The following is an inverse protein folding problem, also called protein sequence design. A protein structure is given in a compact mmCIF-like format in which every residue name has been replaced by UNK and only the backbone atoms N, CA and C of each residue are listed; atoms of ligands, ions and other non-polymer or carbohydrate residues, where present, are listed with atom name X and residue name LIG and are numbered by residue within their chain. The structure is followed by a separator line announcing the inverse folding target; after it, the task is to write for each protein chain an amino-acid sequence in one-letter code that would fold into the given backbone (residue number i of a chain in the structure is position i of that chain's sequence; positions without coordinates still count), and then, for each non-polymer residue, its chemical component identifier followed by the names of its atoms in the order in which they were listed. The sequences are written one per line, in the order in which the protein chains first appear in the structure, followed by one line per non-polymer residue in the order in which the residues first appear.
data_IF_133540030185
#
_entry.id   IF_133540030185
#
_cell.length_a   1.000
_cell.length_b   1.000
_cell.length_c   1.000
_cell.angle_alpha   90.00
_cell.angle_beta   90.00
_cell.angle_gamma   90.00
#
_symmetry.space_group_name_H-M   'P 1'
#
loop_
_entity.id
_entity.type
_entity.pdbx_description
1 polymer ?
#
# COMPACT_ATOMS: atom_id res chain seq x y z
N UNK A 1 12.59 -7.41 12.86
CA UNK A 1 12.88 -8.29 11.89
C UNK A 1 13.63 -7.75 10.65
N UNK A 2 15.12 -8.33 10.26
CA UNK A 2 15.63 -7.79 8.59
C UNK A 2 14.59 -7.66 7.39
N UNK A 3 15.22 -7.00 6.20
CA UNK A 3 15.03 -7.27 4.82
C UNK A 3 13.95 -8.58 4.66
N UNK A 4 15.09 -9.63 4.91
CA UNK A 4 15.34 -10.52 3.88
C UNK A 4 14.17 -11.71 4.82
N UNK A 5 14.02 -11.20 5.86
CA UNK A 5 13.39 -12.14 7.05
C UNK A 5 11.94 -11.34 6.63
N UNK A 6 11.41 -10.56 6.62
CA UNK A 6 10.22 -9.53 6.16
C UNK A 6 10.01 -10.34 4.46
N UNK A 7 10.88 -10.30 3.80
CA UNK A 7 10.53 -10.89 2.22
C UNK A 7 10.00 -12.28 1.99
N UNK A 8 10.98 -12.96 3.11
CA UNK A 8 10.49 -14.20 3.51
C UNK A 8 9.09 -14.60 3.80
N UNK A 9 8.60 -14.10 4.67
CA UNK A 9 7.95 -13.89 5.65
C UNK A 9 6.58 -13.40 4.41
N UNK A 10 6.78 -12.50 3.83
CA UNK A 10 5.43 -12.67 2.72
C UNK A 10 5.66 -13.30 1.42
N UNK A 11 6.66 -13.95 1.20
CA UNK A 11 6.62 -15.09 0.21
C UNK A 11 6.05 -16.48 0.14
N UNK A 12 6.44 -16.43 1.72
CA UNK A 12 5.77 -17.98 2.05
C UNK A 12 4.35 -17.32 2.45
N UNK A 13 4.13 -16.53 2.88
CA UNK A 13 2.96 -16.37 3.37
C UNK A 13 1.31 -16.83 2.07
N UNK A 14 2.06 -16.69 0.74
CA UNK A 14 1.65 -16.63 -0.69
C UNK A 14 0.28 -16.13 -1.01
N UNK A 15 0.07 -14.28 -0.54
CA UNK A 15 -0.82 -14.01 -0.24
C UNK A 15 -1.14 -13.46 -1.87
N UNK A 16 -2.60 -14.18 -2.14
CA UNK A 16 -2.61 -13.60 -3.78
C UNK A 16 -3.90 -12.74 -4.04
N UNK A 17 -3.80 -11.61 -4.82
CA UNK A 17 -4.61 -11.26 -5.22
C UNK A 17 -5.81 -11.67 -6.25
N UNK A 18 -7.65 -11.98 -6.09
CA UNK A 18 -8.48 -12.26 -6.27
C UNK A 18 -9.17 -11.16 -7.50
N UNK A 19 -9.56 -12.10 -8.83
CA UNK A 19 -9.90 -10.91 -9.41
C UNK A 19 -10.77 -9.68 -9.42
N UNK A 20 -11.62 -9.64 -8.10
CA UNK A 20 -12.68 -8.81 -7.59
C UNK A 20 -12.21 -8.36 -6.04
N UNK A 21 -10.61 -8.39 -6.00
CA UNK A 21 -10.29 -7.43 -4.37
C UNK A 21 -9.40 -6.50 -5.12
N UNK A 22 -9.71 -5.72 -4.40
CA UNK A 22 -8.52 -4.22 -4.57
C UNK A 22 -7.63 -4.05 -3.93
N UNK A 23 -6.53 -2.97 -3.70
CA UNK A 23 -5.32 -3.06 -3.07
C UNK A 23 -5.55 -2.28 -1.49
N UNK A 24 -6.92 -2.29 -0.65
CA UNK A 24 -7.12 -2.66 0.41
C UNK A 24 -7.84 -3.62 1.24
N UNK A 25 -8.23 -4.46 0.77
CA UNK A 25 -8.64 -6.09 0.81
C UNK A 25 -7.15 -6.65 0.93
N UNK A 26 -6.17 -6.35 0.14
CA UNK A 26 -4.76 -6.76 -0.19
C UNK A 26 -4.22 -6.43 0.95
N UNK A 27 -3.86 -5.28 1.55
CA UNK A 27 -3.05 -4.50 2.79
C UNK A 27 -3.95 -5.09 3.70
N UNK A 28 -5.13 -5.24 3.83
CA UNK A 28 -5.75 -5.96 5.23
C UNK A 28 -5.05 -7.07 5.69
N UNK A 29 -5.29 -8.24 4.54
CA UNK A 29 -4.73 -9.39 4.74
C UNK A 29 -3.20 -9.47 5.15
N UNK A 30 -2.32 -8.32 4.40
CA UNK A 30 -1.06 -8.34 4.92
C UNK A 30 -0.66 -7.81 6.56
N UNK A 31 -1.97 -6.71 6.65
CA UNK A 31 -1.90 -6.56 8.16
C UNK A 31 -2.67 -7.35 9.35
N UNK A 32 -3.20 -8.31 8.92
CA UNK A 32 -3.57 -9.49 9.45
C UNK A 32 -2.18 -10.61 9.74
N UNK A 33 -1.61 -10.67 8.54
CA UNK A 33 -0.23 -11.41 8.53
C UNK A 33 0.93 -10.85 9.94
N UNK A 34 0.94 -9.37 9.53
CA UNK A 34 2.01 -8.94 10.72
C UNK A 34 1.23 -8.66 11.71
N UNK A 35 0.25 -8.66 12.24
CA UNK A 35 -0.71 -9.09 13.73
C UNK A 35 0.31 -10.47 14.62
N UNK A 36 0.13 -10.91 13.70
CA UNK A 36 1.03 -12.59 13.92
C UNK A 36 2.81 -12.03 14.68
N UNK A 37 3.12 -10.88 14.56
CA UNK A 37 4.13 -10.56 14.99
C UNK A 37 4.81 -10.06 16.01
N UNK A 38 5.98 -10.08 16.66
CA UNK A 38 6.28 -9.08 17.76
C UNK A 38 6.41 -7.36 17.14
N UNK A 39 5.84 -6.40 17.30
CA UNK A 39 6.17 -5.33 16.75
C UNK A 39 5.52 -4.30 16.76
N UNK A 40 5.58 -3.13 17.09
CA UNK A 40 4.66 -1.82 17.24
C UNK A 40 3.66 -1.02 16.09
N UNK A 41 4.69 -1.28 14.84
CA UNK A 41 4.95 0.36 14.24
C UNK A 41 4.24 -0.35 13.09
N UNK A 42 3.38 -1.19 13.01
CA UNK A 42 2.45 -0.89 11.24
C UNK A 42 1.27 0.44 11.18
N UNK A 43 2.15 0.48 10.19
CA UNK A 43 0.77 1.72 9.54
C UNK A 43 0.46 1.27 8.22
N UNK A 44 -0.56 1.64 7.77
CA UNK A 44 -1.38 1.63 6.29
C UNK A 44 -0.61 3.18 5.63
N UNK A 45 -0.28 2.86 4.74
CA UNK A 45 0.27 3.78 3.43
C UNK A 45 -0.70 4.23 2.31
N UNK A 46 -1.58 5.36 2.80
CA UNK A 46 -2.55 5.56 1.69
C UNK A 46 -2.18 6.42 0.12
N UNK A 47 -2.18 6.37 -0.79
CA UNK A 47 -1.56 6.79 -2.20
C UNK A 47 -2.51 7.25 -2.88
N UNK A 48 -2.54 8.61 -2.71
CA UNK A 48 -3.91 9.05 -3.70
C UNK A 48 -3.46 10.55 -4.65
N UNK A 49 -4.35 10.73 -5.61
CA UNK A 49 -4.03 11.96 -6.25
C UNK A 49 -4.25 13.42 -5.47
N UNK A 50 -3.60 14.28 -5.47
CA UNK A 50 -3.81 15.27 -4.64
C UNK A 50 -5.31 16.15 -4.84
N UNK A 51 -5.36 16.69 -3.82
CA UNK A 51 -7.07 17.37 -3.81
C UNK A 51 -7.00 18.30 -5.08
N UNK A 52 -8.11 17.99 -5.94
CA UNK A 52 -9.02 17.97 -6.90
C UNK A 52 -8.67 17.55 -8.47
N UNK A 53 -7.76 16.01 -8.13
CA UNK A 53 -7.83 15.14 -9.33
C UNK A 53 -8.94 14.30 -8.38
N UNK A 54 -9.42 13.21 -9.22
CA UNK A 54 -10.53 12.28 -9.34
C UNK A 54 -10.00 11.13 -9.77
N UNK A 55 -9.55 10.90 -10.34
CA UNK A 55 -8.02 9.64 -11.06
C UNK A 55 -6.80 9.77 -11.14
N UNK A 56 -5.85 9.23 -11.14
CA UNK A 56 -4.58 9.49 -11.73
C UNK A 56 -4.12 8.06 -11.78
N UNK A 57 -3.29 8.06 -12.97
CA UNK A 57 -2.77 6.82 -13.25
C UNK A 57 -1.87 6.20 -12.70
N UNK A 58 -2.06 5.37 -11.73
CA UNK A 58 -1.16 4.89 -10.79
C UNK A 58 -0.21 4.00 -11.36
N UNK A 59 1.15 3.62 -11.57
CA UNK A 59 2.15 3.12 -11.69
C UNK A 59 2.66 2.54 -10.72
N UNK A 60 3.10 0.98 -10.84
CA UNK A 60 3.73 0.31 -9.71
C UNK A 60 5.14 0.76 -9.76
N UNK A 61 6.00 0.34 -9.01
CA UNK A 61 7.66 1.11 -9.03
C UNK A 61 8.56 0.40 -10.15
N UNK A 62 7.72 -1.10 -10.45
CA UNK A 62 8.37 -2.08 -11.48
C UNK A 62 8.01 -1.81 -12.66
N UNK A 63 6.99 -0.89 -12.59
CA UNK A 63 6.38 -0.41 -14.29
C UNK A 63 5.61 -1.51 -15.07
N UNK A 64 4.84 -2.67 -14.20
CA UNK A 64 4.38 -3.52 -14.59
C UNK A 64 2.76 -3.37 -14.92
N UNK A 65 2.18 -2.75 -13.53
CA UNK A 65 0.59 -2.12 -13.56
C UNK A 65 0.85 -0.84 -13.66
N UNK A 66 0.14 -0.44 -15.35
CA UNK A 66 -0.87 0.94 -15.10
C UNK A 66 -2.05 0.92 -14.81
N UNK A 67 -2.56 1.04 -13.83
CA UNK A 67 -4.37 1.14 -14.07
C UNK A 67 -4.13 2.34 -13.36
N UNK A 68 -5.84 2.63 -13.65
CA UNK A 68 -5.95 3.73 -13.20
C UNK A 68 -6.62 3.63 -12.14
N UNK A 69 -6.33 4.17 -10.82
CA UNK A 69 -6.24 4.22 -9.49
C UNK A 69 -6.89 5.69 -9.17
N UNK A 70 -7.83 5.12 -8.14
CA UNK A 70 -8.67 6.57 -7.48
C UNK A 70 -7.93 6.87 -6.18
N UNK A 71 -7.21 5.64 -5.84
CA UNK A 71 -5.81 5.69 -4.33
C UNK A 71 -5.59 3.93 -4.51
N UNK A 72 -4.53 4.46 -4.10
CA UNK A 72 -3.50 2.98 -3.56
C UNK A 72 -3.65 2.55 -1.92
N UNK A 73 -3.42 1.62 -2.13
CA UNK A 73 -2.90 1.51 -0.66
C UNK A 73 -2.10 0.22 0.08
N UNK A 74 -1.12 0.88 0.67
CA UNK A 74 -0.11 -0.57 1.30
C UNK A 74 0.35 -0.53 2.51
N UNK A 75 1.08 -1.61 3.11
CA UNK A 75 1.10 -1.43 4.46
C UNK A 75 2.48 -1.12 4.72
N UNK A 76 3.72 -0.25 5.40
CA UNK A 76 4.44 0.07 6.31
C UNK A 76 4.64 -1.03 7.49
N UNK A 77 6.00 -2.00 7.96
CA UNK A 77 6.12 -2.20 8.59
C UNK A 77 7.39 -1.94 9.17
N UNK A 78 7.77 -1.40 10.27
CA UNK A 78 9.80 -1.53 10.71
C UNK A 78 10.14 -0.65 9.49
N UNK A 79 9.88 0.46 8.92
CA UNK A 79 10.78 0.96 8.00
C UNK A 79 10.13 0.35 6.08
N UNK A 80 9.51 -0.60 6.51
CA UNK A 80 9.69 -1.10 4.99
C UNK A 80 8.16 -0.86 4.11
N UNK A 81 8.25 -0.81 3.33
CA UNK A 81 6.84 -0.87 2.62
C UNK A 81 6.54 -2.40 1.60
N UNK A 82 5.06 -2.73 1.84
CA UNK A 82 4.77 -4.38 1.73
C UNK A 82 3.72 -4.15 0.16
N UNK A 83 3.95 -3.56 -0.96
CA UNK A 83 3.07 -3.58 -1.85
C UNK A 83 2.95 -5.27 -2.76
N UNK A 84 2.05 -5.78 -2.42
CA UNK A 84 1.71 -7.11 -3.41
C UNK A 84 1.55 -7.03 -4.66
N UNK A 85 1.23 -5.53 -4.85
CA UNK A 85 0.67 -5.32 -6.53
C UNK A 85 2.20 -5.23 -7.29
N UNK A 86 3.14 -5.05 -6.79
CA UNK A 86 4.38 -4.98 -6.96
C UNK A 86 5.08 -6.27 -6.90
N UNK A 87 5.74 -6.26 -8.25
CA UNK A 87 6.50 -7.87 -8.32
C UNK A 87 7.45 -7.87 -7.61
N UNK A 88 8.22 -6.43 -6.78
CA UNK A 88 9.36 -6.91 -5.79
C UNK A 88 8.61 -6.88 -4.24
N UNK A 89 7.63 -7.02 -4.24
CA UNK A 89 6.27 -6.65 -3.35
C UNK A 89 6.88 -6.11 -1.63
N UNK A 90 8.04 -6.16 -1.57
CA UNK A 90 8.87 -5.03 -0.38
C UNK A 90 10.01 -4.40 -0.56
N UNK A 91 9.77 -3.20 -0.18
CA UNK A 91 11.17 -2.34 -0.44
C UNK A 91 11.11 -1.61 1.05
N UNK A 92 12.00 -1.12 0.82
CA UNK A 92 12.72 0.28 1.91
C UNK A 92 11.53 1.63 1.64
N UNK A 93 10.96 1.80 2.78
CA UNK A 93 10.22 2.71 2.41
C UNK A 93 10.49 4.17 2.13
N UNK A 94 12.12 4.70 2.09
CA UNK A 94 12.56 6.11 1.21
C UNK A 94 12.39 5.14 0.07
N UNK A 95 13.06 4.13 -0.65
CA UNK A 95 13.22 4.02 -1.68
C UNK A 95 11.19 4.07 -2.45
N UNK A 96 10.55 3.21 -2.07
CA UNK A 96 9.63 3.46 -2.25
C UNK A 96 8.51 4.88 -2.62
N UNK A 97 8.86 5.61 -1.38
CA UNK A 97 8.30 6.81 -2.22
C UNK A 97 8.97 7.90 -2.69
N UNK A 98 10.21 7.78 -2.96
CA UNK A 98 10.65 8.22 -4.05
C UNK A 98 10.45 7.63 -5.48
N UNK A 99 10.68 6.45 -5.80
CA UNK A 99 9.83 5.56 -7.06
C UNK A 99 8.34 5.98 -7.43
N UNK A 100 7.44 5.96 -6.17
CA UNK A 100 6.19 6.14 -6.21
C UNK A 100 5.47 7.82 -7.15
N UNK A 101 6.24 8.91 -6.55
CA UNK A 101 6.37 10.10 -6.41
C UNK A 101 6.87 10.89 -7.80
N UNK A 102 8.16 9.62 -8.36
CA UNK A 102 8.58 10.09 -9.61
C UNK A 102 7.92 9.75 -10.60
N UNK A 103 7.30 8.32 -10.25
CA UNK A 103 6.36 7.87 -11.51
C UNK A 103 5.14 8.42 -11.40
N UNK A 104 4.63 8.99 -10.07
CA UNK A 104 3.17 9.08 -10.45
C UNK A 104 3.22 10.92 -9.93
N UNK A 105 3.45 11.48 -11.08
CA UNK A 105 3.29 13.12 -11.15
C UNK A 105 1.78 13.08 -10.52
N UNK A 106 1.64 14.31 -9.18
CA UNK A 106 0.22 15.15 -8.60
C UNK A 106 -0.14 13.73 -7.48
N UNK A 107 0.70 12.80 -7.25
CA UNK A 107 0.21 11.93 -5.96
C UNK A 107 0.68 12.68 -4.62
N UNK A 108 -0.16 12.41 -3.75
CA UNK A 108 -0.48 12.41 -1.95
C UNK A 108 -0.14 11.39 -1.75
N UNK A 109 0.85 11.35 -0.51
CA UNK A 109 1.19 9.89 0.16
C UNK A 109 0.28 10.37 1.34
N UNK A 110 -0.21 9.78 2.50
CA UNK A 110 -0.50 10.03 4.09
C UNK A 110 -0.14 8.61 4.29
N UNK A 111 0.24 8.57 5.71
CA UNK A 111 0.04 7.26 6.48
C UNK A 111 -0.64 7.06 7.64
N UNK A 112 -0.87 6.35 7.82
CA UNK A 112 -2.29 6.19 9.42
C UNK A 112 -1.63 5.17 10.08
N UNK A 113 -1.65 5.21 11.39
CA UNK A 113 -1.21 4.05 12.87
C UNK A 113 -2.00 3.10 13.12
N UNK A 114 -3.28 3.44 12.12
CA UNK A 114 -4.80 2.64 12.59
C UNK A 114 -5.28 2.08 11.23
N UNK A 115 -5.85 0.73 11.07
CA UNK A 115 -6.62 0.34 9.90
C UNK A 115 -7.38 1.28 9.47
N UNK A 116 -7.25 1.85 8.07
CA UNK A 116 -8.53 2.71 7.84
C UNK A 116 -8.91 2.36 6.65
N UNK A 117 -9.04 1.18 6.68
CA UNK A 117 -10.22 0.31 5.72
C UNK A 117 -11.60 0.85 5.85
N UNK A 118 -12.43 0.98 7.04
CA UNK A 118 -13.44 1.00 7.18
C UNK A 118 -13.72 3.02 7.19
N UNK A 119 -12.60 3.76 6.74
CA UNK A 119 -12.48 4.86 6.76
C UNK A 119 -12.40 5.63 5.22
N UNK A 120 -11.93 4.29 4.15
CA UNK A 120 -12.30 4.64 2.90
C UNK A 120 -13.75 4.72 2.38
N UNK A 121 -14.15 5.99 1.69
CA UNK A 121 -15.54 5.82 1.32
C UNK A 121 -15.34 5.60 -0.34
N UNK A 122 -14.98 4.63 -0.42
CA UNK A 122 -14.88 4.32 -2.24
C UNK A 122 -16.09 4.96 -3.46
N UNK A 123 -17.07 4.64 -2.66
CA UNK A 123 -18.05 5.78 -3.26
C UNK A 123 -17.60 7.49 -3.61
N UNK A 124 -17.50 8.12 -2.86
CA UNK A 124 -17.10 9.64 -2.70
C UNK A 124 -15.36 9.53 -3.12
N UNK A 125 -14.80 8.45 -2.99
CA UNK A 125 -13.32 8.49 -3.50
C UNK A 125 -12.20 9.33 -2.31
N UNK A 126 -12.86 9.46 -0.81
CA UNK A 126 -12.19 10.18 0.26
C UNK A 126 -12.15 9.12 1.08
N UNK A 127 -10.75 9.99 1.78
CA UNK A 127 -10.51 9.11 3.30
C UNK A 127 -12.14 9.99 4.49
N UNK A 128 -13.17 9.13 5.13
CA UNK A 128 -13.76 9.83 5.97
C UNK A 128 -13.36 9.51 7.18
N UNK A 129 -12.06 10.55 7.51
CA UNK A 129 -11.53 10.16 9.25
C UNK A 129 -12.84 10.83 10.07
N UNK A 130 -12.87 9.71 11.22
CA UNK A 130 -14.00 10.57 12.09
C UNK A 130 -13.34 12.22 12.64
#
# INVERSE_FOLDING_TARGET
MDYDELKGLISEANIQMHENEDCSEIAEKVMKLLDKLPGEKKKITFIAPKEGHRLAFFRTPDNKSEELYIYHVVVQYEGYIIDLQSSKKVYKAEDYVGEITALNEGVSIKEYDEDISPYIDVTNMKLILP
#
